data_IF_363328508227
#
_entry.id   IF_363328508227
#
_cell.length_a   1.000
_cell.length_b   1.000
_cell.length_c   1.000
_cell.angle_alpha   90.00
_cell.angle_beta   90.00
_cell.angle_gamma   90.00
#
_symmetry.space_group_name_H-M   'P 1'
#
loop_
_entity.id
_entity.type
_entity.pdbx_description
1 polymer ?
#
# COMPACT_ATOMS: atom_id res chain seq x y z
N UNK A 1 11.62 -16.14 4.23
CA UNK A 1 11.15 -14.97 3.98
C UNK A 1 12.23 -14.25 4.87
N UNK A 2 12.59 -12.76 3.85
CA UNK A 2 13.49 -11.66 4.56
C UNK A 2 12.17 -11.45 6.03
N UNK A 3 12.92 -11.17 7.17
CA UNK A 3 11.94 -10.85 8.05
C UNK A 3 12.21 -9.06 8.19
N UNK A 4 11.69 -8.11 6.67
CA UNK A 4 12.09 -7.05 7.06
C UNK A 4 10.67 -6.43 6.98
N UNK A 5 10.37 -5.69 8.28
CA UNK A 5 8.85 -4.84 7.81
C UNK A 5 8.69 -3.82 6.90
N UNK A 6 7.99 -4.19 5.79
CA UNK A 6 8.02 -2.96 4.40
C UNK A 6 6.52 -2.10 4.68
N UNK A 7 6.93 -1.30 4.75
CA UNK A 7 6.26 -0.07 4.66
C UNK A 7 5.56 0.24 3.18
N UNK A 8 4.26 -0.16 2.82
CA UNK A 8 3.44 0.26 2.08
C UNK A 8 2.83 1.57 1.69
N UNK A 9 3.04 2.61 1.01
CA UNK A 9 3.12 4.03 0.99
C UNK A 9 2.03 4.64 -0.61
N UNK A 10 2.05 5.45 -0.76
CA UNK A 10 1.59 5.83 -2.10
C UNK A 10 -0.04 5.17 -2.20
N UNK A 11 0.44 4.20 -3.56
CA UNK A 11 -0.45 3.48 -4.28
C UNK A 11 -1.19 2.63 -3.37
N UNK A 12 -0.51 1.64 -2.33
CA UNK A 12 -0.81 0.90 -1.23
C UNK A 12 -1.84 1.63 -0.56
N UNK A 13 -1.28 2.75 0.33
CA UNK A 13 -2.67 3.16 0.70
C UNK A 13 -3.60 3.55 0.12
N UNK A 14 -3.81 4.15 -1.09
CA UNK A 14 -5.16 4.31 -1.10
C UNK A 14 -5.56 3.20 -1.82
N UNK A 15 -4.95 2.25 -2.61
CA UNK A 15 -5.65 0.72 -2.58
C UNK A 15 -6.39 -0.05 -1.54
N UNK A 16 -5.46 -0.05 -0.39
CA UNK A 16 -5.82 -0.49 0.72
C UNK A 16 -6.55 -0.01 2.02
N UNK A 17 -6.36 1.21 1.73
CA UNK A 17 -7.33 2.12 2.94
C UNK A 17 -9.08 1.90 2.26
N UNK A 18 -9.11 2.09 0.75
CA UNK A 18 -10.17 1.36 0.37
C UNK A 18 -10.65 0.18 0.51
N UNK A 19 -10.30 -0.90 0.21
CA UNK A 19 -10.59 -2.17 1.27
C UNK A 19 -10.97 -2.89 2.57
N UNK A 20 -9.82 -1.59 3.05
CA UNK A 20 -10.46 -1.71 4.64
C UNK A 20 -11.63 -0.90 5.43
N UNK A 21 -11.96 0.18 4.20
CA UNK A 21 -13.16 0.74 4.80
C UNK A 21 -14.15 0.41 3.77
N UNK A 22 -13.96 -1.03 3.44
CA UNK A 22 -15.08 -2.01 2.91
C UNK A 22 -15.56 -3.25 4.05
N UNK A 23 -14.33 -3.02 4.90
CA UNK A 23 -13.88 -3.96 6.01
C UNK A 23 -13.74 -5.62 5.66
N UNK A 24 -13.14 -5.11 4.38
CA UNK A 24 -12.74 -6.91 3.66
C UNK A 24 -11.32 -6.85 3.66
N UNK A 25 -10.48 -5.99 4.62
CA UNK A 25 -9.03 -6.74 5.26
C UNK A 25 -8.94 -6.27 6.38
N UNK A 26 -8.92 -7.43 7.08
CA UNK A 26 -9.13 -7.93 8.64
C UNK A 26 -7.84 -7.70 9.12
N UNK A 27 -6.61 -7.54 8.60
CA UNK A 27 -5.29 -7.76 9.24
C UNK A 27 -4.88 -6.16 9.04
N UNK A 28 -5.69 -5.32 8.69
CA UNK A 28 -5.00 -4.19 8.71
C UNK A 28 -4.85 -3.31 10.27
N UNK A 29 -3.59 -2.31 10.17
CA UNK A 29 -2.66 -2.14 9.06
C UNK A 29 -1.46 -3.10 8.50
N UNK A 30 -1.60 -4.16 9.10
CA UNK A 30 -0.30 -5.05 8.74
C UNK A 30 -1.15 -6.13 8.04
N UNK A 31 -1.19 -5.75 6.83
CA UNK A 31 -1.79 -6.35 5.58
C UNK A 31 -1.23 -7.81 4.89
N UNK A 32 -2.07 -8.50 4.50
CA UNK A 32 -1.00 -9.75 3.83
C UNK A 32 -1.71 -10.25 2.57
N UNK A 33 -1.15 -10.67 1.74
CA UNK A 33 -0.85 -10.99 0.35
C UNK A 33 -2.40 -11.93 0.37
N UNK A 34 -2.65 -12.35 0.76
CA UNK A 34 -3.75 -13.32 0.69
C UNK A 34 -5.36 -12.28 1.23
N UNK A 35 -5.03 -11.44 1.96
CA UNK A 35 -6.07 -10.47 2.44
C UNK A 35 -6.28 -9.53 0.91
N UNK A 36 -4.88 -9.17 0.09
CA UNK A 36 -5.54 -8.52 -0.89
C UNK A 36 -5.93 -9.30 -1.98
N UNK A 37 -5.74 -10.36 -2.27
CA UNK A 37 -6.01 -11.18 -3.18
C UNK A 37 -7.19 -11.76 -2.49
N UNK A 38 -8.09 -12.04 -1.34
CA UNK A 38 -8.98 -12.50 -0.88
C UNK A 38 -10.24 -10.78 -1.42
N UNK A 39 -9.76 -9.34 -0.82
CA UNK A 39 -10.49 -8.23 -1.25
C UNK A 39 -10.57 -8.08 -3.07
N UNK A 40 -9.53 -8.40 -3.62
CA UNK A 40 -9.44 -7.87 -5.22
C UNK A 40 -10.69 -9.24 -5.70
N UNK A 41 -10.39 -10.43 -5.26
CA UNK A 41 -11.58 -11.27 -6.29
C UNK A 41 -12.52 -11.04 -5.45
N UNK A 42 -13.08 -11.42 -4.44
CA UNK A 42 -14.45 -11.29 -3.58
C UNK A 42 -15.45 -10.34 -3.37
N UNK A 43 -14.87 -9.27 -2.81
CA UNK A 43 -15.02 -8.41 -2.40
C UNK A 43 -15.12 -6.86 -3.14
N UNK A 44 -14.53 -6.57 -4.30
CA UNK A 44 -14.12 -5.36 -5.17
C UNK A 44 -14.26 -5.71 -6.45
N UNK A 45 -13.52 -6.63 -7.10
CA UNK A 45 -13.77 -7.21 -8.62
C UNK A 45 -14.74 -7.50 -9.09
N UNK A 46 -15.54 -8.24 -8.00
CA UNK A 46 -16.75 -8.83 -7.94
C UNK A 46 -18.09 -8.33 -8.04
N UNK A 47 -17.90 -7.03 -7.33
CA UNK A 47 -19.47 -6.76 -6.75
C UNK A 47 -19.45 -6.03 -8.03
N UNK A 48 -20.66 -5.90 -8.65
CA UNK A 48 -21.28 -5.18 -9.48
C UNK A 48 -21.07 -3.43 -8.93
N UNK A 49 -20.78 -2.29 -10.20
CA UNK A 49 -21.07 -1.44 -9.28
C UNK A 49 -22.39 -0.45 -8.94
N UNK A 50 -22.16 -0.38 -7.69
CA UNK A 50 -23.43 0.19 -7.10
C UNK A 50 -23.54 1.66 -6.85
N UNK A 51 -24.17 2.67 -7.51
CA UNK A 51 -23.60 4.36 -7.29
C UNK A 51 -23.86 4.83 -5.96
N UNK A 52 -24.96 3.88 -5.67
CA UNK A 52 -26.17 4.18 -4.39
C UNK A 52 -24.97 3.76 -2.97
N UNK A 53 -24.83 2.67 -2.82
CA UNK A 53 -23.72 2.47 -1.99
C UNK A 53 -22.61 3.21 -1.54
N UNK A 54 -22.16 3.92 -2.53
CA UNK A 54 -21.03 5.01 -2.38
C UNK A 54 -21.23 6.18 -1.83
N UNK A 55 -22.76 6.84 -2.53
CA UNK A 55 -23.37 7.42 -2.37
C UNK A 55 -23.97 7.98 -0.90
N UNK A 56 -24.36 6.80 -0.24
CA UNK A 56 -24.64 6.78 1.47
C UNK A 56 -23.87 6.76 2.31
N UNK A 57 -22.43 6.71 2.10
CA UNK A 57 -21.09 6.03 2.91
C UNK A 57 -20.66 8.09 3.31
N UNK A 58 -20.57 8.44 4.92
CA UNK A 58 -19.85 9.51 4.64
C UNK A 58 -18.73 10.28 4.22
N UNK A 59 -18.03 9.53 3.45
CA UNK A 59 -16.61 9.43 3.07
C UNK A 59 -17.08 9.75 1.51
N UNK A 60 -17.65 10.99 0.92
CA UNK A 60 -17.55 10.66 -0.54
C UNK A 60 -16.29 10.57 -1.68
N UNK A 61 -15.35 11.74 -0.80
CA UNK A 61 -13.76 11.50 -1.49
C UNK A 61 -13.54 9.97 -2.55
N UNK A 62 -13.80 8.67 -1.85
CA UNK A 62 -13.89 7.47 -2.78
C UNK A 62 -14.68 7.19 -3.71
N UNK A 63 -15.90 8.08 -4.35
CA UNK A 63 -16.31 7.23 -5.30
C UNK A 63 -16.07 8.05 -6.40
N UNK A 64 -15.34 8.78 -6.75
CA UNK A 64 -14.45 9.00 -7.79
C UNK A 64 -13.66 7.88 -8.35
N UNK A 65 -13.02 7.55 -7.23
CA UNK A 65 -11.45 6.31 -7.36
C UNK A 65 -12.31 5.07 -7.42
N UNK A 66 -13.48 4.52 -7.19
CA UNK A 66 -13.70 3.17 -6.86
C UNK A 66 -13.35 2.62 -8.21
N UNK A 67 -13.91 2.99 -9.48
CA UNK A 67 -13.74 2.98 -10.94
C UNK A 67 -11.80 2.86 -10.68
N UNK A 68 -11.54 1.79 -10.50
CA UNK A 68 -9.78 1.52 -10.85
C UNK A 68 -9.47 0.53 -9.39
N UNK A 69 -10.18 1.14 -8.27
CA UNK A 69 -9.45 0.25 -7.49
C UNK A 69 -9.38 -1.48 -7.22
N UNK A 70 -10.27 -2.22 -7.60
CA UNK A 70 -10.13 -3.64 -8.02
C UNK A 70 -8.65 -3.76 -8.80
N UNK A 71 -8.85 -3.17 -9.88
CA UNK A 71 -6.99 -3.21 -10.62
C UNK A 71 -5.85 -2.81 -9.62
N UNK A 72 -6.29 -1.65 -8.57
CA UNK A 72 -5.36 -1.42 -8.09
C UNK A 72 -4.49 -2.28 -6.87
N UNK A 73 -6.00 -3.20 -6.00
CA UNK A 73 -5.86 -3.84 -5.59
C UNK A 73 -5.32 -5.10 -5.94
N UNK A 74 -5.77 -5.76 -7.05
CA UNK A 74 -5.36 -6.83 -7.06
C UNK A 74 -3.48 -6.81 -7.56
N UNK A 75 -3.06 -4.92 -8.15
CA UNK A 75 -1.96 -5.37 -8.51
C UNK A 75 -1.16 -5.55 -7.66
N UNK A 76 -1.58 -4.73 -6.21
CA UNK A 76 -0.87 -4.81 -5.08
C UNK A 76 -0.43 -6.24 -4.64
N UNK A 77 -1.37 -6.82 -4.49
CA UNK A 77 -1.07 -8.22 -4.24
C UNK A 77 -0.22 -8.81 -4.97
N UNK A 78 -0.39 -8.96 -6.84
CA UNK A 78 0.40 -9.54 -7.94
C UNK A 78 1.76 -9.22 -7.21
N UNK A 79 1.93 -7.57 -6.71
CA UNK A 79 3.52 -6.77 -6.63
C UNK A 79 4.43 -7.52 -5.73
N UNK A 80 3.42 -7.96 -4.46
CA UNK A 80 4.25 -8.30 -3.24
C UNK A 80 4.29 -9.85 -3.41
N UNK A 81 3.56 -10.68 -4.24
CA UNK A 81 3.90 -11.94 -4.33
C UNK A 81 5.26 -12.13 -4.93
N UNK A 82 5.52 -10.89 -6.56
CA UNK A 82 6.32 -11.14 -7.42
C UNK A 82 7.56 -10.81 -6.77
N UNK A 83 7.49 -9.77 -5.44
CA UNK A 83 8.63 -9.32 -4.56
C UNK A 83 9.10 -10.34 -3.41
N UNK A 84 8.26 -11.90 -3.62
CA UNK A 84 8.33 -12.25 -2.27
C UNK A 84 8.24 -12.16 -1.23
N UNK A 85 7.21 -11.38 -0.86
CA UNK A 85 6.78 -10.39 0.40
C UNK A 85 5.50 -11.39 0.54
N UNK A 86 5.49 -11.57 1.95
CA UNK A 86 4.20 -12.36 2.50
C UNK A 86 3.50 -11.35 3.03
N UNK A 87 3.50 -9.93 3.27
CA UNK A 87 2.85 -8.83 4.10
C UNK A 87 3.45 -7.59 3.84
N UNK A 88 2.85 -6.70 4.07
CA UNK A 88 3.13 -5.35 4.36
C UNK A 88 2.41 -4.21 5.21
N UNK A 89 3.27 -3.68 6.03
CA UNK A 89 2.78 -2.52 6.88
C UNK A 89 1.96 -0.80 6.37
N UNK A 90 0.96 -0.54 6.28
CA UNK A 90 0.34 0.82 5.29
C UNK A 90 0.92 1.68 6.29
N UNK A 91 1.34 3.28 5.76
CA UNK A 91 2.17 3.74 6.07
C UNK A 91 1.21 4.85 5.94
N UNK A 92 0.46 5.42 6.92
CA UNK A 92 -0.12 6.67 7.11
C UNK A 92 0.89 8.19 7.76
N UNK A 93 0.48 9.08 6.90
CA UNK A 93 1.68 10.65 7.75
C UNK A 93 1.38 10.02 9.33
N UNK A 94 3.13 10.93 9.36
CA UNK A 94 3.04 10.67 10.96
C UNK A 94 3.94 12.23 10.91
N UNK A 95 2.55 13.07 11.93
CA UNK A 95 2.83 14.42 12.48
C UNK A 95 2.62 15.49 11.55
N UNK A 96 1.30 14.98 10.61
CA UNK A 96 1.39 15.75 9.55
C UNK A 96 1.69 15.65 8.11
N UNK A 97 3.12 14.81 8.23
CA UNK A 97 4.30 14.63 6.83
C UNK A 97 4.05 13.27 6.13
N UNK A 98 3.39 13.57 5.08
CA UNK A 98 3.05 12.38 4.24
C UNK A 98 4.41 11.95 4.00
N UNK A 99 4.33 9.91 4.18
CA UNK A 99 5.29 9.59 3.98
C UNK A 99 5.75 9.28 2.56
N UNK A 100 6.58 9.97 1.82
CA UNK A 100 7.03 10.19 0.60
C UNK A 100 8.77 10.41 0.52
N UNK A 101 9.11 10.09 -1.26
CA UNK A 101 10.45 10.24 -1.19
C UNK A 101 11.08 12.10 -1.13
N UNK A 102 9.78 12.84 -1.02
CA UNK A 102 9.95 14.28 -1.29
C UNK A 102 10.72 14.65 0.75
N UNK A 103 10.28 14.36 1.35
CA UNK A 103 10.83 14.50 2.89
C UNK A 103 12.52 14.21 2.55
N UNK A 104 12.55 12.90 2.40
CA UNK A 104 13.87 12.09 2.27
C UNK A 104 14.74 13.45 1.25
N UNK A 105 14.04 13.81 0.17
CA UNK A 105 14.85 14.87 -1.07
C UNK A 105 15.60 16.11 -0.15
N UNK A 106 13.95 16.29 0.37
CA UNK A 106 14.52 17.89 1.27
C UNK A 106 15.52 18.02 2.39
N UNK A 107 15.36 16.70 3.00
CA UNK A 107 16.54 16.22 4.30
C UNK A 107 18.03 16.33 3.05
N UNK A 108 18.17 15.67 2.65
CA UNK A 108 19.78 15.58 1.62
C UNK A 108 20.07 16.91 1.13
N UNK A 109 19.16 17.28 0.29
CA UNK A 109 19.21 18.61 -0.41
C UNK A 109 19.84 19.94 0.88
N UNK A 110 18.84 19.93 1.99
CA UNK A 110 19.31 20.82 2.90
C UNK A 110 20.42 20.38 3.92
N UNK A 111 21.23 19.33 3.71
CA UNK A 111 22.36 19.24 4.15
C UNK A 111 22.12 18.91 5.60
N UNK A 112 20.98 18.02 5.84
CA UNK A 112 20.47 18.14 7.64
C UNK A 112 21.04 16.81 7.62
N UNK A 113 21.06 15.68 6.55
CA UNK A 113 21.43 14.13 7.06
C UNK A 113 22.14 13.72 6.11
N UNK A 114 23.62 13.09 6.63
CA UNK A 114 24.20 11.88 5.96
C UNK A 114 23.88 10.91 5.46
N UNK A 115 23.25 10.71 4.17
CA UNK A 115 22.96 9.32 3.56
C UNK A 115 24.08 8.71 3.14
N UNK A 116 24.05 7.18 4.53
CA UNK A 116 24.82 6.36 3.61
C UNK A 116 24.53 5.11 3.01
N UNK A 117 24.63 5.27 2.00
CA UNK A 117 24.39 4.29 1.43
C UNK A 117 24.90 2.75 1.45
N UNK A 118 24.40 1.99 1.75
CA UNK A 118 25.00 0.58 2.39
C UNK A 118 25.21 0.11 0.64
N UNK A 119 26.18 0.12 0.59
CA UNK A 119 26.78 -0.92 -1.09
C UNK A 119 26.85 -2.60 -0.27
N UNK A 120 25.37 -2.93 -1.24
CA UNK A 120 25.64 -4.47 -1.47
C UNK A 120 26.54 -4.86 -1.87
N UNK A 121 27.39 -5.75 -0.87
CA UNK A 121 28.76 -6.62 -1.73
C UNK A 121 28.40 -7.36 -2.16
N UNK A 122 28.23 -7.17 -3.47
CA UNK A 122 28.12 -8.46 -4.11
C UNK A 122 29.79 -8.81 -4.54
N UNK A 123 30.09 -9.97 -4.64
CA UNK A 123 31.05 -11.27 -4.76
C UNK A 123 32.41 -10.94 -4.04
N UNK A 124 32.70 -11.57 -3.43
CA UNK A 124 33.57 -12.11 -3.55
C UNK A 124 33.96 -14.37 -3.00
N UNK A 125 33.74 -14.51 -3.66
CA UNK A 125 34.00 -15.91 -3.95
C UNK A 125 35.58 -16.34 -3.99
N UNK A 126 36.04 -16.49 -3.37
CA UNK A 126 37.29 -17.10 -3.02
C UNK A 126 37.31 -18.39 -2.66
#
# INVERSE_FOLDING_TARGET
ARDTDYIGIGLFVYAIDFAHWLEEIPSYPHVTVDDLLYAASEAVCSTPFNHSQFTSHPNTQHLVEARGRCADICYAGELLRDMNLTSITIGHPVDDVELEWTLGYFLREAATIDIIERKDDEEEEL
#
